data_IF_954717399568
#
_entry.id   IF_954717399568
#
_cell.length_a   1.000
_cell.length_b   1.000
_cell.length_c   1.000
_cell.angle_alpha   90.00
_cell.angle_beta   90.00
_cell.angle_gamma   90.00
#
_symmetry.space_group_name_H-M   'P 1'
#
loop_
_entity.id
_entity.type
_entity.pdbx_description
1 polymer ?
#
# COMPACT_ATOMS: atom_id res chain seq x y z
N UNK A 1 7.15 4.87 2.95
CA UNK A 1 6.66 5.73 3.65
C UNK A 1 5.01 5.51 4.15
N UNK A 2 4.32 6.23 2.43
CA UNK A 2 2.80 6.39 2.99
C UNK A 2 2.20 5.13 2.34
N UNK A 3 2.94 3.98 1.21
CA UNK A 3 2.48 3.09 0.85
C UNK A 3 2.62 1.68 2.14
N UNK A 4 3.91 2.35 2.69
CA UNK A 4 4.34 1.51 4.04
C UNK A 4 3.33 1.52 5.20
N UNK A 5 2.76 2.30 5.50
CA UNK A 5 1.92 2.90 6.56
C UNK A 5 0.23 2.49 6.14
N UNK A 6 0.07 2.73 4.62
CA UNK A 6 -1.42 1.92 4.15
C UNK A 6 -1.29 0.80 4.16
N UNK A 7 -0.44 0.04 3.83
CA UNK A 7 0.17 -1.33 3.93
C UNK A 7 -0.51 -2.17 4.97
N UNK A 8 0.23 -1.76 6.29
CA UNK A 8 0.42 -1.81 7.95
C UNK A 8 -1.76 -1.72 7.86
N UNK A 9 -2.54 -0.68 7.52
CA UNK A 9 -3.56 -0.42 7.85
C UNK A 9 -4.62 -1.81 6.91
N UNK A 10 -3.88 -1.79 6.06
CA UNK A 10 -4.49 -3.03 5.17
C UNK A 10 -4.70 -4.58 5.94
N UNK A 11 -3.61 -4.52 6.50
CA UNK A 11 -3.02 -6.07 7.06
C UNK A 11 -3.89 -6.03 8.51
N UNK A 12 -4.06 -4.26 9.57
CA UNK A 12 -4.47 -4.64 10.54
C UNK A 12 -5.83 -4.70 10.79
N UNK A 13 -6.96 -4.11 9.22
CA UNK A 13 -8.43 -3.83 9.28
C UNK A 13 -8.38 -3.80 7.81
N UNK A 14 -7.83 -4.81 7.04
CA UNK A 14 -8.36 -4.59 5.27
C UNK A 14 -8.10 -3.57 4.44
N UNK A 15 -8.74 -3.81 3.50
CA UNK A 15 -7.99 -2.86 2.56
C UNK A 15 -8.76 -1.53 2.35
N UNK A 16 -10.13 -1.04 2.91
CA UNK A 16 -11.04 -0.70 2.76
C UNK A 16 -10.85 0.32 3.91
N UNK A 17 -9.98 -0.21 4.96
CA UNK A 17 -9.42 0.89 5.79
C UNK A 17 -8.36 1.69 5.16
N UNK A 18 -8.44 1.90 3.80
CA UNK A 18 -7.45 2.49 3.04
C UNK A 18 -7.94 3.46 2.60
N UNK A 19 -7.43 4.88 3.60
CA UNK A 19 -7.85 6.61 3.00
C UNK A 19 -6.84 7.12 3.41
N UNK A 20 -7.24 8.32 2.44
CA UNK A 20 -5.64 9.21 2.98
C UNK A 20 -5.80 9.62 4.25
N UNK A 21 -6.81 10.14 4.58
CA UNK A 21 -7.31 10.54 6.10
C UNK A 21 -6.44 9.67 6.91
N UNK A 22 -7.15 8.49 6.73
CA UNK A 22 -6.11 7.29 8.19
C UNK A 22 -4.71 6.95 7.80
N UNK A 23 -3.91 7.07 6.33
CA UNK A 23 -3.03 7.57 6.50
C UNK A 23 -2.04 8.59 7.08
N UNK A 24 -2.66 9.62 6.11
CA UNK A 24 -2.07 10.57 6.76
C UNK A 24 -1.86 11.11 8.17
N UNK A 25 -2.88 10.49 9.18
CA UNK A 25 -2.65 10.56 10.61
C UNK A 25 -1.85 9.67 11.22
N UNK A 26 -1.78 8.61 10.25
CA UNK A 26 -0.47 7.76 10.55
C UNK A 26 0.85 8.26 11.12
N UNK A 27 1.29 9.22 9.63
CA UNK A 27 1.99 9.69 9.18
C UNK A 27 2.72 11.25 9.68
N UNK A 28 1.29 11.39 10.79
CA UNK A 28 1.61 12.88 10.84
C UNK A 28 1.58 13.72 10.03
N UNK A 29 0.80 13.29 8.46
CA UNK A 29 0.63 14.60 7.71
C UNK A 29 -0.75 14.49 7.45
N UNK A 30 -1.04 16.11 6.66
CA UNK A 30 -2.22 16.25 6.30
C UNK A 30 -2.35 15.69 5.23
N UNK A 31 -3.97 15.29 5.14
CA UNK A 31 -4.96 14.72 3.93
C UNK A 31 -4.48 15.06 2.61
N UNK A 32 -4.22 16.73 2.63
CA UNK A 32 -4.09 16.95 1.16
C UNK A 32 -2.36 17.21 0.99
N UNK A 33 -1.55 16.91 1.96
CA UNK A 33 -0.27 16.32 1.68
C UNK A 33 0.09 15.00 1.49
N UNK A 34 -0.87 14.06 1.66
CA UNK A 34 -1.04 12.58 1.24
C UNK A 34 -1.70 12.57 -0.12
N UNK A 35 -3.04 13.55 -0.32
CA UNK A 35 -3.17 13.46 -1.51
C UNK A 35 -2.09 14.24 -2.64
N UNK A 36 -1.35 15.02 -2.13
CA UNK A 36 -0.42 15.66 -2.85
C UNK A 36 0.60 14.77 -3.66
N UNK A 37 0.82 13.90 -2.98
CA UNK A 37 2.09 12.44 -2.90
C UNK A 37 1.70 11.36 -3.95
N UNK A 38 -0.07 10.81 -3.81
CA UNK A 38 -0.19 9.97 -4.41
C UNK A 38 -1.44 10.09 -5.63
N UNK A 39 -2.18 11.20 -5.03
CA UNK A 39 -3.26 11.33 -6.12
C UNK A 39 -4.64 11.20 -5.73
N UNK A 40 -4.79 10.20 -5.38
CA UNK A 40 -6.10 9.58 -5.27
C UNK A 40 -6.25 8.58 -4.00
N UNK A 41 -7.26 8.12 -3.21
CA UNK A 41 -7.32 6.84 -2.93
C UNK A 41 -7.25 5.71 -3.25
N UNK A 42 -8.01 5.92 -4.71
CA UNK A 42 -7.83 4.17 -5.60
C UNK A 42 -6.35 4.10 -5.69
N UNK A 43 -5.69 5.23 -6.22
CA UNK A 43 -4.46 5.47 -6.29
C UNK A 43 -3.67 4.63 -5.51
N UNK A 44 -3.86 5.06 -4.24
CA UNK A 44 -2.90 4.60 -3.09
C UNK A 44 -3.46 3.13 -2.88
N UNK A 45 -4.80 2.79 -2.87
CA UNK A 45 -4.92 1.01 -2.54
C UNK A 45 -4.75 0.75 -3.85
N UNK A 46 -4.36 0.94 -5.09
CA UNK A 46 -3.57 0.10 -6.40
C UNK A 46 -2.20 -0.31 -5.93
N UNK A 47 -1.81 0.94 -5.52
CA UNK A 47 0.23 1.30 -4.83
C UNK A 47 0.06 0.01 -3.63
N UNK A 48 -0.58 0.18 -2.51
CA UNK A 48 -0.59 -1.18 -1.80
C UNK A 48 -0.78 -2.48 -2.12
N UNK A 49 -1.78 -2.57 -3.20
CA UNK A 49 -2.04 -3.97 -3.80
C UNK A 49 -1.07 -4.46 -4.58
N UNK A 50 0.05 -3.74 -5.30
CA UNK A 50 0.97 -3.90 -6.40
C UNK A 50 1.96 -4.65 -4.94
N UNK A 51 2.26 -3.43 -3.95
CA UNK A 51 3.71 -3.66 -3.25
C UNK A 51 2.89 -5.09 -2.82
N UNK A 52 2.06 -5.04 -2.45
CA UNK A 52 1.80 -6.68 -1.58
C UNK A 52 2.01 -7.74 -2.91
N UNK A 53 1.45 -7.77 -4.03
CA UNK A 53 1.35 -8.45 -4.99
C UNK A 53 3.12 -8.95 -5.18
N UNK A 54 3.88 -8.07 -5.57
CA UNK A 54 5.35 -8.12 -5.89
C UNK A 54 6.43 -8.87 -4.89
N UNK A 55 6.07 -8.54 -3.51
CA UNK A 55 6.44 -9.25 -2.74
C UNK A 55 5.42 -10.69 -2.23
N UNK A 56 4.62 -10.93 -2.55
CA UNK A 56 4.12 -12.56 -2.53
C UNK A 56 4.86 -12.86 -3.94
N UNK A 57 5.06 -12.45 -5.03
CA UNK A 57 5.46 -13.26 -6.07
C UNK A 57 6.99 -13.40 -5.69
N UNK A 58 7.62 -12.46 -4.82
CA UNK A 58 9.24 -12.84 -5.07
C UNK A 58 9.25 -13.63 -4.13
N UNK A 59 7.99 -14.13 -2.97
CA UNK A 59 8.47 -15.20 -2.18
C UNK A 59 7.95 -16.65 -2.57
N UNK A 60 6.90 -16.45 -3.40
CA UNK A 60 6.35 -18.13 -3.39
C UNK A 60 6.97 -18.01 -5.06
N UNK A 61 6.01 -17.09 -6.05
CA UNK A 61 6.56 -16.75 -7.51
C UNK A 61 7.99 -17.44 -8.59
N UNK A 62 8.74 -16.03 -8.15
CA UNK A 62 10.03 -16.37 -8.81
C UNK A 62 10.90 -17.36 -8.70
N UNK A 63 10.83 -18.09 -7.40
CA UNK A 63 11.79 -19.10 -7.20
C UNK A 63 11.24 -20.04 -8.20
N UNK A 64 9.79 -20.21 -8.13
CA UNK A 64 8.95 -20.95 -9.47
C UNK A 64 9.53 -21.13 -10.63
N UNK A 65 9.53 -19.74 -11.16
CA UNK A 65 10.16 -19.56 -12.38
C UNK A 65 11.33 -19.01 -13.03
N UNK A 66 12.08 -19.39 -11.61
CA UNK A 66 13.59 -19.43 -12.31
C UNK A 66 14.14 -20.53 -12.01
N UNK A 67 13.27 -21.53 -11.91
CA UNK A 67 13.66 -22.98 -11.93
C UNK A 67 13.76 -23.78 -13.26
N UNK A 68 13.35 -23.54 -13.94
CA UNK A 68 12.99 -24.02 -15.91
C UNK A 68 13.98 -24.50 -16.12
#
# INVERSE_FOLDING_TARGET
AIVGAAMNLALAEGLEAITLQAVASRLGLSKSGVFSRVGSREALQKAVIEEYGRGFLADVFVPAMQKP
#
